data_IF_009572916738
#
_entry.id   IF_009572916738
#
_cell.length_a   1.000
_cell.length_b   1.000
_cell.length_c   1.000
_cell.angle_alpha   90.00
_cell.angle_beta   90.00
_cell.angle_gamma   90.00
#
_symmetry.space_group_name_H-M   'P 1'
#
loop_
_entity.id
_entity.type
_entity.pdbx_description
1 polymer ?
#
# COMPACT_ATOMS: atom_id res chain seq x y z
N UNK A 1 -1.29 -17.07 4.85
CA UNK A 1 -1.91 -15.36 4.26
C UNK A 1 -1.03 -14.37 5.02
N UNK A 2 -0.95 -13.47 4.68
CA UNK A 2 -0.13 -11.92 5.31
C UNK A 2 -1.52 -11.17 5.34
N UNK A 3 -1.63 -10.04 6.50
CA UNK A 3 -2.69 -9.39 6.89
C UNK A 3 -2.33 -7.84 6.96
N UNK A 4 -2.90 -6.65 6.68
CA UNK A 4 -2.76 -5.35 7.36
C UNK A 4 -3.58 -5.35 8.56
N UNK A 5 -3.16 -4.83 9.45
CA UNK A 5 -4.00 -4.67 10.96
C UNK A 5 -4.04 -3.60 11.40
N UNK A 6 -3.17 -2.36 10.99
CA UNK A 6 -3.19 -0.95 11.11
C UNK A 6 -3.45 -0.10 10.24
N UNK A 7 -4.64 1.22 10.29
CA UNK A 7 -5.06 1.96 9.31
C UNK A 7 -6.02 1.53 8.60
N UNK A 8 -5.68 0.29 7.68
CA UNK A 8 -6.59 -0.75 7.44
C UNK A 8 -6.43 -2.00 7.26
N UNK A 9 -7.58 -2.61 7.15
CA UNK A 9 -7.67 -3.66 7.88
C UNK A 9 -7.83 -5.06 6.24
N UNK A 10 -7.36 -5.75 6.23
CA UNK A 10 -7.27 -6.98 4.77
C UNK A 10 -6.61 -7.99 5.32
N UNK A 11 -6.89 -8.72 4.85
CA UNK A 11 -6.46 -10.58 5.43
C UNK A 11 -6.70 -11.45 3.95
N UNK A 12 -5.48 -11.73 3.60
CA UNK A 12 -5.00 -12.51 2.23
C UNK A 12 -5.10 -13.59 2.98
N UNK A 13 -6.41 -14.45 1.97
CA UNK A 13 -6.40 -15.80 2.74
C UNK A 13 -5.62 -16.87 2.51
N UNK A 14 -6.01 -17.66 3.61
CA UNK A 14 -4.59 -18.93 3.72
C UNK A 14 -4.83 -19.96 2.30
N UNK A 15 -6.13 -20.24 1.84
CA UNK A 15 -6.70 -21.14 0.96
C UNK A 15 -6.80 -20.24 -0.64
N UNK A 16 -6.08 -18.77 -0.64
CA UNK A 16 -6.11 -18.97 -2.21
C UNK A 16 -4.88 -18.78 -2.75
N UNK A 17 -5.43 -19.74 -3.91
CA UNK A 17 -4.12 -20.09 -4.95
C UNK A 17 -3.59 -18.99 -5.31
N UNK A 18 -3.47 -17.87 -5.00
CA UNK A 18 -3.32 -16.15 -5.48
C UNK A 18 -1.56 -16.87 -4.72
N UNK A 19 -0.71 -16.70 -5.27
CA UNK A 19 0.59 -16.43 -4.92
C UNK A 19 1.28 -15.17 -5.57
N UNK A 20 1.64 -14.44 -4.90
CA UNK A 20 3.02 -13.08 -5.53
C UNK A 20 4.28 -13.97 -5.74
N UNK A 21 4.73 -13.87 -7.26
CA UNK A 21 5.72 -14.25 -7.62
C UNK A 21 6.73 -13.23 -6.97
N UNK A 22 8.11 -13.69 -6.72
CA UNK A 22 9.58 -12.32 -6.94
C UNK A 22 9.37 -11.25 -7.67
N UNK A 23 9.06 -9.68 -7.29
CA UNK A 23 9.41 -8.60 -8.21
C UNK A 23 7.92 -8.27 -8.09
N UNK A 24 6.70 -9.51 -8.17
CA UNK A 24 5.40 -9.03 -8.49
C UNK A 24 4.46 -7.88 -7.30
N UNK A 25 3.58 -6.87 -8.22
CA UNK A 25 3.12 -6.08 -7.34
C UNK A 25 1.52 -6.81 -7.16
N UNK A 26 0.42 -5.96 -6.41
CA UNK A 26 -0.65 -6.77 -6.27
C UNK A 26 -1.48 -5.43 -5.41
N UNK A 27 -2.61 -5.05 -5.48
CA UNK A 27 -3.10 -3.32 -5.34
C UNK A 27 -4.63 -4.55 -4.36
N UNK A 28 -4.33 -3.76 -3.21
CA UNK A 28 -5.78 -3.51 -2.50
C UNK A 28 -6.72 -2.65 -2.45
N UNK A 29 -7.94 -2.80 -2.43
CA UNK A 29 -8.36 -1.28 -2.78
C UNK A 29 -9.83 -1.47 -1.60
N UNK A 30 -10.23 -0.56 -1.47
CA UNK A 30 -11.76 -0.09 -0.69
C UNK A 30 -13.30 -0.48 -1.60
N UNK A 31 -12.77 0.13 -2.86
CA UNK A 31 -13.92 0.20 -3.68
C UNK A 31 -13.09 -0.19 -4.96
N UNK A 32 -13.71 -1.56 -5.55
CA UNK A 32 -13.26 -2.50 -6.71
C UNK A 32 -13.49 -1.48 -8.33
N UNK A 33 -15.66 -1.07 -8.29
CA UNK A 33 -15.64 -0.53 -9.21
C UNK A 33 -15.00 0.66 -9.85
N UNK A 34 -14.92 1.85 -8.69
CA UNK A 34 -14.47 2.81 -8.81
C UNK A 34 -13.00 3.07 -8.90
N UNK A 35 -12.33 2.02 -8.75
CA UNK A 35 -10.75 1.79 -9.05
C UNK A 35 -10.52 1.36 -10.83
N UNK A 36 -11.58 0.37 -11.14
CA UNK A 36 -11.77 0.13 -12.32
C UNK A 36 -11.92 1.26 -13.56
N UNK A 37 -12.82 1.96 -13.07
CA UNK A 37 -13.32 3.19 -13.50
C UNK A 37 -11.77 3.82 -13.62
N UNK A 38 -11.55 4.30 -12.93
CA UNK A 38 -10.18 4.86 -12.68
C UNK A 38 -9.08 4.70 -13.85
N UNK A 39 -8.87 3.66 -13.35
CA UNK A 39 -7.23 2.80 -13.94
C UNK A 39 -7.44 1.91 -14.77
N UNK A 40 -8.61 0.71 -15.12
CA UNK A 40 -9.31 -0.05 -15.76
C UNK A 40 -8.83 -1.30 -15.08
N UNK A 41 -8.67 -2.01 -15.77
CA UNK A 41 -8.73 -3.69 -15.55
C UNK A 41 -6.89 -4.22 -15.30
N UNK A 42 -6.31 -3.41 -15.85
CA UNK A 42 -4.87 -4.24 -15.91
C UNK A 42 -4.16 -4.26 -14.79
N UNK A 43 -4.47 -3.81 -13.64
CA UNK A 43 -3.83 -4.11 -12.45
C UNK A 43 -4.35 -5.51 -11.47
N UNK A 44 -3.33 -5.95 -11.47
CA UNK A 44 -3.76 -7.21 -10.55
C UNK A 44 -4.43 -6.74 -9.16
N UNK A 45 -5.60 -7.05 -9.22
CA UNK A 45 -6.04 -6.70 -7.57
C UNK A 45 -6.64 -8.28 -6.76
N UNK A 46 -6.06 -7.98 -5.85
CA UNK A 46 -5.99 -8.74 -4.48
C UNK A 46 -7.57 -9.31 -4.48
N UNK A 47 -8.30 -10.51 -4.17
CA UNK A 47 -9.40 -11.04 -3.98
C UNK A 47 -10.46 -10.06 -3.01
N UNK A 48 -11.70 -9.70 -2.93
CA UNK A 48 -12.47 -8.57 -2.15
C UNK A 48 -11.75 -7.39 -1.94
N UNK A 49 -12.22 -6.77 -0.59
CA UNK A 49 -11.95 -4.98 -0.33
C UNK A 49 -11.34 -5.03 1.22
N UNK A 50 -10.39 -3.87 1.42
CA UNK A 50 -10.19 -3.88 2.71
C UNK A 50 -11.17 -3.35 3.09
N UNK A 51 -11.22 -2.61 4.51
CA UNK A 51 -11.94 -2.04 5.62
C UNK A 51 -10.74 -0.86 6.37
N UNK A 52 -11.66 0.04 7.08
CA UNK A 52 -10.98 1.18 7.40
C UNK A 52 -10.29 1.91 6.49
N UNK A 53 -9.87 2.95 6.49
CA UNK A 53 -9.54 4.39 5.81
C UNK A 53 -8.11 4.98 6.20
N UNK A 54 -7.47 4.96 5.45
CA UNK A 54 -6.13 6.30 5.87
C UNK A 54 -6.04 7.62 6.49
N UNK A 55 -5.32 7.50 7.60
CA UNK A 55 -5.31 8.89 8.08
C UNK A 55 -4.65 10.05 6.95
N UNK A 56 -5.50 11.15 7.25
CA UNK A 56 -4.86 12.50 6.40
C UNK A 56 -3.67 13.15 7.01
N UNK A 57 -3.28 12.69 8.03
CA UNK A 57 -2.42 13.43 8.47
C UNK A 57 -1.07 12.48 8.97
N UNK A 58 -1.26 11.06 8.66
CA UNK A 58 -0.32 9.94 9.11
C UNK A 58 -0.80 9.02 9.92
N UNK A 59 -0.26 7.86 9.90
CA UNK A 59 -0.57 6.93 10.74
C UNK A 59 0.54 5.55 10.59
N UNK A 60 0.29 4.63 11.47
CA UNK A 60 1.31 3.51 11.94
C UNK A 60 0.32 2.16 10.50
N UNK A 61 1.37 1.83 9.59
CA UNK A 61 0.87 1.09 8.59
C UNK A 61 1.44 -0.57 8.82
N UNK A 62 1.09 -1.60 9.45
CA UNK A 62 1.53 -3.04 10.01
C UNK A 62 0.99 -3.96 8.88
N UNK A 63 1.89 -5.05 8.40
CA UNK A 63 1.88 -6.01 7.50
C UNK A 63 2.25 -7.74 8.87
N UNK A 64 1.31 -8.30 8.78
CA UNK A 64 1.76 -9.69 9.44
C UNK A 64 1.58 -10.71 9.15
N UNK A 65 2.57 -11.33 9.39
CA UNK A 65 2.30 -13.00 8.40
C UNK A 65 1.32 -13.86 9.51
N UNK A 66 0.90 -15.10 8.97
CA UNK A 66 -0.31 -16.06 9.43
C UNK A 66 -0.22 -16.30 11.17
N UNK A 67 1.37 -15.90 11.73
CA UNK A 67 1.41 -16.35 13.00
C UNK A 67 1.55 -15.20 13.67
N UNK A 68 0.88 -14.00 13.10
CA UNK A 68 0.98 -12.54 14.02
C UNK A 68 2.45 -12.16 13.81
N UNK A 69 3.80 -12.21 13.19
CA UNK A 69 4.57 -12.01 13.13
C UNK A 69 4.81 -11.09 12.12
N UNK A 70 5.47 -9.39 12.86
CA UNK A 70 5.75 -8.64 11.84
C UNK A 70 6.13 -8.75 10.76
N UNK A 71 5.62 -8.83 9.46
CA UNK A 71 6.72 -8.36 8.08
C UNK A 71 7.25 -7.17 7.94
N UNK A 72 6.55 -6.09 8.35
CA UNK A 72 6.79 -5.02 7.82
C UNK A 72 5.83 -3.85 9.01
N UNK A 73 6.54 -3.09 9.26
CA UNK A 73 5.70 -1.88 10.43
C UNK A 73 6.15 -0.72 9.96
N UNK A 74 5.75 0.54 10.05
CA UNK A 74 6.07 1.81 9.53
C UNK A 74 4.83 2.83 10.03
N UNK A 75 5.47 3.92 9.78
CA UNK A 75 4.57 4.95 10.18
C UNK A 75 4.94 6.47 9.04
N UNK A 76 3.42 6.74 8.43
CA UNK A 76 3.92 8.02 7.24
C UNK A 76 3.20 8.73 7.83
N UNK A 77 4.17 10.26 6.75
CA UNK A 77 3.04 11.41 7.49
C UNK A 77 2.89 12.15 6.21
N UNK A 78 1.85 12.85 6.02
CA UNK A 78 1.13 13.56 5.01
C UNK A 78 2.11 14.81 5.02
N UNK A 79 3.20 15.45 5.40
CA UNK A 79 4.20 16.50 5.36
C UNK A 79 5.25 16.21 4.79
N UNK A 80 5.40 14.77 4.21
CA UNK A 80 6.87 14.39 3.83
C UNK A 80 6.80 15.34 2.43
N UNK A 81 6.01 15.11 1.50
CA UNK A 81 5.62 15.60 0.68
C UNK A 81 4.64 15.96 0.04
N UNK A 82 4.93 17.23 -0.06
CA UNK A 82 3.71 18.89 -0.19
C UNK A 82 2.70 18.28 -1.81
N UNK A 83 3.32 17.79 -2.50
CA UNK A 83 3.30 17.70 -3.65
C UNK A 83 1.30 16.22 -3.10
N UNK A 84 1.68 15.62 -2.56
CA UNK A 84 1.03 14.43 -1.87
C UNK A 84 -0.24 15.19 -1.04
N UNK A 85 0.12 16.36 -0.63
CA UNK A 85 -0.88 16.92 0.16
C UNK A 85 -2.05 17.94 -0.52
N UNK A 86 -2.99 16.87 -1.54
CA UNK A 86 -4.08 17.52 -2.20
C UNK A 86 -3.54 18.18 -3.54
N UNK A 87 -2.18 18.19 -4.25
CA UNK A 87 -1.97 18.26 -5.13
C UNK A 87 -2.29 16.78 -6.48
N UNK A 88 -3.31 15.94 -6.05
CA UNK A 88 -3.53 14.86 -6.34
C UNK A 88 -2.18 13.58 -6.78
N UNK A 89 -1.25 14.06 -6.06
CA UNK A 89 -0.15 12.50 -6.20
C UNK A 89 -0.34 11.31 -4.92
N UNK A 90 -0.20 10.42 -5.19
CA UNK A 90 0.06 9.34 -3.80
C UNK A 90 2.11 9.43 -3.72
N UNK A 91 1.43 9.19 -2.27
CA UNK A 91 2.79 8.54 -1.35
C UNK A 91 3.20 7.29 -2.29
N UNK A 92 3.99 7.22 -2.48
CA UNK A 92 5.44 5.95 -2.88
C UNK A 92 6.23 5.69 -2.60
N UNK A 93 6.75 4.81 -2.06
CA UNK A 93 8.39 3.84 -2.01
C UNK A 93 9.15 4.34 -2.73
N UNK A 94 10.03 4.60 -2.76
CA UNK A 94 11.42 4.70 -3.79
C UNK A 94 11.98 3.53 -3.97
N UNK A 95 12.47 2.68 -3.12
CA UNK A 95 12.87 1.35 -3.22
C UNK A 95 12.31 0.50 -2.89
N UNK A 96 11.21 -0.21 -3.06
CA UNK A 96 10.60 -1.39 -2.15
C UNK A 96 11.73 -2.28 -1.63
N UNK A 97 12.09 -2.86 -2.58
CA UNK A 97 13.10 -3.77 -2.47
C UNK A 97 14.52 -3.60 -1.26
N UNK A 98 14.20 -2.24 -0.74
CA UNK A 98 15.32 -2.14 0.30
C UNK A 98 15.45 -2.89 1.33
N UNK A 99 16.76 -3.82 1.65
CA UNK A 99 16.85 -4.62 2.80
C UNK A 99 16.87 -3.90 3.92
N UNK A 100 16.70 -2.36 4.02
CA UNK A 100 16.37 -1.70 5.37
C UNK A 100 15.16 -1.54 6.20
N UNK A 101 14.10 -2.00 6.63
CA UNK A 101 12.85 -1.64 6.83
C UNK A 101 12.16 -0.49 7.57
N UNK A 102 13.46 -0.16 8.18
CA UNK A 102 13.38 0.73 9.20
C UNK A 102 13.09 2.22 8.33
N UNK A 103 14.04 2.27 6.82
CA UNK A 103 14.18 3.44 6.09
C UNK A 103 12.64 3.82 5.72
N UNK A 104 11.73 2.85 5.45
CA UNK A 104 10.10 2.88 5.35
C UNK A 104 9.64 4.32 6.36
N UNK A 105 9.88 4.35 7.73
CA UNK A 105 9.84 5.39 8.30
C UNK A 105 10.23 6.78 8.07
N UNK A 106 11.09 7.04 7.35
CA UNK A 106 11.83 8.24 6.89
C UNK A 106 10.89 9.22 5.47
N UNK A 107 11.03 10.19 5.57
CA UNK A 107 10.66 10.63 4.43
C UNK A 107 11.25 10.89 2.85
N UNK A 108 13.08 10.70 3.13
CA UNK A 108 13.82 9.85 2.14
C UNK A 108 13.40 8.25 1.52
N UNK A 109 12.76 7.37 2.00
CA UNK A 109 12.58 6.41 1.21
C UNK A 109 10.91 6.94 0.17
N UNK A 110 10.46 7.91 0.13
CA UNK A 110 9.18 7.72 -0.18
C UNK A 110 9.05 8.93 -1.38
N UNK A 111 8.76 9.08 -2.07
CA UNK A 111 9.02 10.35 -3.23
C UNK A 111 7.14 10.37 -3.61
N UNK A 112 6.41 11.33 -4.13
CA UNK A 112 5.48 11.64 -5.07
C UNK A 112 5.28 10.62 -6.11
N UNK A 113 4.10 10.28 -6.69
CA UNK A 113 4.18 9.34 -7.75
C UNK A 113 4.34 10.20 -9.03
N UNK A 114 4.68 8.99 -9.99
CA UNK A 114 5.06 9.99 -11.47
C UNK A 114 3.84 11.26 -11.89
N UNK A 115 3.09 10.13 -11.92
CA UNK A 115 1.24 10.80 -12.36
C UNK A 115 0.25 11.45 -11.46
N UNK A 116 -0.62 12.59 -11.47
CA UNK A 116 -1.49 12.93 -10.30
C UNK A 116 -2.43 11.44 -10.79
N UNK A 117 -3.20 11.53 -9.78
CA UNK A 117 -4.26 10.44 -9.18
C UNK A 117 -3.29 9.06 -9.19
N UNK A 118 -2.04 8.75 -8.79
CA UNK A 118 -0.81 8.13 -8.79
C UNK A 118 -1.13 7.32 -9.65
N UNK A 119 0.09 6.16 -9.26
CA UNK A 119 0.59 4.89 -10.13
C UNK A 119 0.57 3.52 -9.27
N UNK A 120 -1.01 3.41 -9.04
CA UNK A 120 -0.91 1.99 -8.53
C UNK A 120 -0.57 1.06 -9.36
N UNK A 121 0.37 0.02 -8.53
CA UNK A 121 0.92 -1.50 -9.23
C UNK A 121 2.47 -1.26 -10.06
N UNK A 122 3.08 -0.18 -10.12
CA UNK A 122 3.73 0.34 -10.86
C UNK A 122 5.14 1.17 -9.75
#
# INVERSE_FOLDING_TARGET
>A
GAKLTDGIYYAFADNSPMRLESDACIVIVKNREAFADRYGDGIPLAPGVYTGSLSNSGETIKLEDRTNSTILEFEYDDRWHKETDGEGYSLTIQVPANPDRGSWGTPTAWRPSDEPDGSPGQ
#
